data_IF_749279563319
#
_entry.id   IF_749279563319
#
_cell.length_a   1.000
_cell.length_b   1.000
_cell.length_c   1.000
_cell.angle_alpha   90.00
_cell.angle_beta   90.00
_cell.angle_gamma   90.00
#
_symmetry.space_group_name_H-M   'P 1'
#
loop_
_entity.id
_entity.type
_entity.pdbx_description
1 polymer ?
#
# COMPACT_ATOMS: atom_id res chain seq x y z
N UNK A 1 16.90 -3.10 3.94
CA UNK A 1 15.42 -3.17 4.32
C UNK A 1 14.59 -3.10 3.39
N UNK A 2 13.36 -4.46 2.90
CA UNK A 2 12.58 -4.19 2.00
C UNK A 2 11.68 -3.24 2.95
N UNK A 3 11.18 -2.01 1.89
CA UNK A 3 10.11 -0.84 2.52
C UNK A 3 9.02 -1.01 2.07
N UNK A 4 7.81 -1.44 2.88
CA UNK A 4 6.71 -1.63 2.73
C UNK A 4 6.31 0.01 2.04
N UNK A 5 6.35 0.03 0.30
CA UNK A 5 5.72 1.32 0.36
C UNK A 5 4.39 1.68 -0.05
N UNK A 6 3.01 0.57 -0.08
CA UNK A 6 2.05 0.86 0.52
C UNK A 6 1.75 1.13 2.06
N UNK A 7 2.02 0.81 2.87
CA UNK A 7 2.54 1.04 4.50
C UNK A 7 3.06 2.23 4.98
N UNK A 8 4.22 2.75 3.67
CA UNK A 8 4.49 4.36 4.36
C UNK A 8 3.82 4.77 3.61
N UNK A 9 2.79 4.73 2.27
CA UNK A 9 1.78 6.25 1.82
C UNK A 9 0.75 5.82 3.09
N UNK A 10 0.50 4.70 3.21
CA UNK A 10 -0.74 5.05 4.38
C UNK A 10 -0.59 5.53 5.62
N UNK A 11 0.86 5.01 5.68
CA UNK A 11 1.38 6.24 7.33
C UNK A 11 1.13 7.54 6.66
N UNK A 12 1.36 8.01 5.94
CA UNK A 12 1.76 9.66 5.61
C UNK A 12 0.39 9.96 5.44
N UNK A 13 -0.42 9.53 4.58
CA UNK A 13 -1.89 9.54 4.77
C UNK A 13 -2.70 10.08 5.48
N UNK A 14 -2.35 9.10 6.93
CA UNK A 14 -2.84 9.31 8.38
C UNK A 14 -2.41 10.54 8.86
N UNK A 15 -0.97 11.27 8.88
CA UNK A 15 -0.32 12.45 9.07
C UNK A 15 -1.20 13.47 7.93
N UNK A 16 -1.68 13.24 7.03
CA UNK A 16 -2.10 14.60 5.84
C UNK A 16 -3.36 14.47 6.54
N UNK A 17 -4.24 13.59 7.24
CA UNK A 17 -5.83 13.48 7.85
C UNK A 17 -5.49 14.86 8.61
N UNK A 18 -4.78 14.07 9.75
CA UNK A 18 -4.29 14.84 10.76
C UNK A 18 -4.35 16.26 10.90
N UNK A 19 -3.19 16.71 9.70
CA UNK A 19 -3.23 18.24 9.44
C UNK A 19 -4.35 18.73 8.90
N UNK A 20 -5.37 18.04 7.90
CA UNK A 20 -6.47 18.69 7.51
C UNK A 20 -7.40 19.10 8.52
N UNK A 21 -7.40 18.27 9.37
CA UNK A 21 -8.47 18.33 10.53
C UNK A 21 -8.11 19.31 11.57
N UNK A 22 -7.09 19.79 11.91
CA UNK A 22 -6.38 20.63 12.56
C UNK A 22 -6.51 22.12 11.69
N UNK A 23 -7.23 22.52 10.36
CA UNK A 23 -7.05 22.94 9.40
C UNK A 23 -5.87 23.78 9.06
N UNK A 24 -4.24 23.07 9.22
CA UNK A 24 -3.29 23.59 8.87
C UNK A 24 -2.95 23.02 7.22
N UNK A 25 -4.10 21.96 6.60
CA UNK A 25 -4.36 21.63 5.26
C UNK A 25 -5.51 21.77 4.75
N UNK A 26 -6.05 22.90 4.38
CA UNK A 26 -6.84 22.89 2.59
C UNK A 26 -7.07 21.57 2.05
N UNK A 27 -8.31 21.47 2.05
CA UNK A 27 -9.02 20.22 1.26
C UNK A 27 -8.53 20.41 -0.22
N UNK A 28 -8.14 21.05 -0.82
CA UNK A 28 -7.70 21.38 -2.12
C UNK A 28 -6.10 20.84 -2.07
N UNK A 29 -5.39 21.48 -1.15
CA UNK A 29 -3.89 21.07 -0.66
C UNK A 29 -3.66 19.38 -0.11
N UNK A 30 -4.80 18.67 0.65
CA UNK A 30 -5.08 17.59 0.56
C UNK A 30 -4.95 16.60 -0.41
N UNK A 31 -6.07 16.95 -1.42
CA UNK A 31 -6.18 16.11 -2.62
C UNK A 31 -5.18 15.72 -3.38
N UNK A 32 -4.09 17.07 -3.49
CA UNK A 32 -3.07 17.55 -4.31
C UNK A 32 -1.76 16.21 -3.32
N UNK A 33 -1.79 16.52 -1.63
CA UNK A 33 -0.60 15.83 -1.23
C UNK A 33 -1.62 14.42 -1.05
N UNK A 34 -1.92 13.88 -1.42
CA UNK A 34 -2.35 12.15 -1.26
C UNK A 34 -2.36 11.96 -2.75
N UNK A 35 -2.74 12.47 -3.55
CA UNK A 35 -2.28 11.86 -4.87
C UNK A 35 -0.69 11.71 -5.47
N UNK A 36 0.15 12.66 -4.44
CA UNK A 36 1.48 12.63 -4.27
C UNK A 36 2.11 11.17 -3.77
N UNK A 37 0.96 10.40 -2.69
CA UNK A 37 1.24 8.89 -2.06
C UNK A 37 1.05 7.78 -3.54
N UNK A 38 1.35 8.53 -4.51
CA UNK A 38 1.70 7.68 -5.32
C UNK A 38 2.36 6.32 -5.27
N UNK A 39 2.11 5.34 -5.67
CA UNK A 39 2.84 3.51 -5.56
C UNK A 39 3.05 3.35 -7.23
N UNK A 40 4.11 3.06 -7.26
CA UNK A 40 4.12 1.63 -8.11
C UNK A 40 4.48 0.07 -7.77
N UNK A 41 4.17 -0.56 -7.64
CA UNK A 41 4.39 -2.06 -7.47
C UNK A 41 5.59 -2.58 -8.52
N UNK A 42 5.77 -4.17 -7.95
CA UNK A 42 7.09 -4.57 -8.39
C UNK A 42 7.04 -5.48 -9.48
N UNK A 43 5.19 -4.87 -9.85
CA UNK A 43 4.76 -5.71 -11.62
C UNK A 43 4.76 -4.26 -12.59
N UNK A 44 4.74 -2.95 -11.57
CA UNK A 44 4.82 -1.90 -12.51
C UNK A 44 3.62 -1.06 -13.22
N UNK A 45 2.70 -1.39 -12.13
CA UNK A 45 0.98 -1.20 -11.81
C UNK A 45 1.20 0.02 -10.84
N UNK A 46 0.00 1.09 -11.63
CA UNK A 46 0.40 2.46 -10.46
C UNK A 46 -0.82 2.22 -9.79
N UNK A 47 -0.85 2.82 -8.45
CA UNK A 47 -1.53 2.73 -7.59
C UNK A 47 -1.43 4.15 -6.77
N UNK A 48 -2.85 4.42 -6.29
CA UNK A 48 -3.29 5.72 -5.45
C UNK A 48 -4.27 5.54 -4.49
N UNK A 49 -3.95 6.51 -3.68
CA UNK A 49 -5.22 6.41 -2.48
C UNK A 49 -6.42 7.23 -3.03
N UNK A 50 -7.61 6.94 -2.55
CA UNK A 50 -8.66 8.08 -2.55
C UNK A 50 -8.51 8.93 -1.35
N UNK A 51 -8.53 10.29 -1.75
CA UNK A 51 -8.38 11.21 -0.60
C UNK A 51 -9.96 11.43 0.42
N UNK A 52 -11.15 10.90 -0.50
CA UNK A 52 -12.49 10.97 0.75
C UNK A 52 -12.73 9.88 1.28
N UNK A 53 -11.85 8.70 0.97
CA UNK A 53 -12.29 7.18 1.54
C UNK A 53 -10.68 6.42 2.02
N UNK A 54 -9.41 6.74 1.84
CA UNK A 54 -8.73 6.00 2.40
C UNK A 54 -8.35 4.89 1.09
N UNK A 55 -9.02 4.50 0.67
CA UNK A 55 -8.98 3.25 0.07
C UNK A 55 -8.07 3.20 -1.58
N UNK A 56 -7.46 1.70 -1.38
CA UNK A 56 -6.83 2.31 -2.68
C UNK A 56 -7.29 2.00 -3.94
N UNK A 57 -7.22 2.32 -4.95
CA UNK A 57 -7.50 2.72 -6.95
C UNK A 57 -6.16 1.78 -7.26
N UNK A 58 -6.00 0.46 -8.29
CA UNK A 58 -5.12 0.48 -8.88
C UNK A 58 -5.57 1.17 -10.34
N UNK A 59 -4.19 1.43 -10.98
CA UNK A 59 -4.73 1.89 -12.28
C UNK A 59 -4.58 0.73 -13.55
N UNK A 60 -6.13 0.49 -14.21
CA UNK A 60 -6.49 -0.66 -15.09
C UNK A 60 -6.97 0.13 -16.17
N UNK A 61 -6.18 0.03 -17.54
CA UNK A 61 -6.27 0.72 -18.89
C UNK A 61 -6.23 1.79 -18.53
N UNK A 62 -7.61 2.67 -18.62
CA UNK A 62 -7.45 4.22 -18.38
C UNK A 62 -8.37 4.66 -17.27
N UNK A 63 -8.56 3.56 -16.08
CA UNK A 63 -9.71 3.59 -15.41
C UNK A 63 -8.99 3.79 -13.86
N UNK A 64 -9.12 4.05 -12.75
CA UNK A 64 -8.83 3.73 -11.71
C UNK A 64 -9.81 2.95 -10.79
N UNK A 65 -9.58 2.04 -10.55
CA UNK A 65 -10.53 0.74 -10.02
C UNK A 65 -10.16 0.85 -8.58
N UNK A 66 -11.00 0.29 -7.53
CA UNK A 66 -10.87 -0.29 -6.28
C UNK A 66 -10.17 -1.82 -6.24
N UNK A 67 -8.97 -1.60 -5.23
CA UNK A 67 -8.36 -2.77 -5.51
C UNK A 67 -7.48 -2.98 -4.00
N UNK A 68 -7.20 -4.32 -3.73
CA UNK A 68 -6.03 -4.32 -2.19
C UNK A 68 -4.53 -4.39 -2.79
N UNK A 69 -3.76 -3.63 -2.40
CA UNK A 69 -2.19 -3.65 -3.10
C UNK A 69 -1.56 -5.00 -2.57
N UNK A 70 -0.55 -5.02 -3.19
CA UNK A 70 0.00 -6.87 -3.19
C UNK A 70 1.38 -6.63 -1.84
N UNK A 71 0.42 -6.96 -0.79
CA UNK A 71 1.11 -6.98 0.62
C UNK A 71 1.99 -7.41 0.59
N UNK A 72 3.67 -7.65 0.99
CA UNK A 72 4.47 -9.15 1.10
C UNK A 72 4.86 -9.47 2.19
N UNK A 73 5.01 -10.87 2.84
CA UNK A 73 5.49 -11.79 3.59
C UNK A 73 6.93 -11.73 3.27
N UNK A 74 8.03 -12.01 4.20
CA UNK A 74 9.26 -12.52 4.15
C UNK A 74 8.79 -13.74 5.20
N UNK A 75 9.27 -14.92 4.00
CA UNK A 75 9.31 -16.22 4.73
C UNK A 75 10.60 -16.04 5.70
N UNK A 76 9.83 -16.99 7.05
CA UNK A 76 10.98 -16.63 8.13
C UNK A 76 12.15 -17.81 8.25
N UNK A 77 11.45 -18.84 6.90
CA UNK A 77 12.74 -20.20 6.59
C UNK A 77 13.77 -19.72 6.15
N UNK A 78 13.39 -19.05 4.69
CA UNK A 78 14.18 -18.86 3.98
C UNK A 78 14.51 -17.15 2.84
N UNK A 79 13.67 -16.80 4.13
CA UNK A 79 14.02 -15.12 3.45
C UNK A 79 13.00 -14.87 2.25
N UNK A 80 12.82 -15.81 1.29
CA UNK A 80 11.50 -15.25 0.30
C UNK A 80 10.82 -14.66 0.55
N UNK A 81 10.84 -13.29 -0.62
CA UNK A 81 9.52 -12.28 -0.39
C UNK A 81 8.30 -12.95 -1.04
N UNK A 82 7.33 -12.94 -0.37
CA UNK A 82 6.23 -13.75 -0.78
C UNK A 82 4.92 -12.62 -0.50
N UNK A 83 3.52 -12.71 -1.59
CA UNK A 83 2.62 -11.90 -1.37
C UNK A 83 1.35 -12.73 -0.13
N UNK A 84 0.70 -11.86 0.66
CA UNK A 84 0.18 -12.64 1.68
C UNK A 84 -1.02 -13.45 1.47
N UNK A 85 -1.39 -13.35 -0.07
CA UNK A 85 -2.30 -14.04 -0.50
C UNK A 85 -1.93 -15.50 -0.71
N UNK A 86 -0.59 -15.75 -0.63
CA UNK A 86 0.36 -17.41 -0.54
C UNK A 86 0.13 -17.93 0.97
N UNK A 87 -0.69 -19.01 1.50
CA UNK A 87 -0.59 -19.72 1.82
C UNK A 87 0.82 -20.20 2.50
N UNK A 88 1.76 -21.14 1.34
CA UNK A 88 2.91 -21.43 1.48
C UNK A 88 4.09 -20.84 0.32
N UNK A 89 5.62 -20.53 0.82
CA UNK A 89 6.72 -19.86 0.41
C UNK A 89 6.99 -20.57 -1.10
N UNK A 90 6.65 -19.80 -2.08
CA UNK A 90 6.93 -20.35 -3.57
C UNK A 90 8.27 -20.34 -3.86
N UNK A 91 9.50 -20.54 -2.91
CA UNK A 91 10.41 -20.99 -3.22
C UNK A 91 10.73 -21.92 -2.13
N UNK A 92 10.67 -22.20 -0.86
CA UNK A 92 10.75 -23.17 0.05
C UNK A 92 10.34 -24.61 0.75
N UNK A 93 8.30 -23.53 0.27
CA UNK A 93 7.32 -24.92 0.77
C UNK A 93 7.03 -24.42 1.48
N UNK A 94 7.37 -23.74 2.50
CA UNK A 94 7.21 -23.38 4.09
C UNK A 94 5.77 -22.76 4.34
N UNK A 95 5.01 -22.94 5.50
CA UNK A 95 4.13 -22.36 5.38
C UNK A 95 4.75 -21.34 6.04
N UNK A 96 3.71 -20.05 5.54
CA UNK A 96 3.51 -18.39 5.52
C UNK A 96 3.25 -18.38 6.84
N UNK A 97 3.24 -17.86 8.14
CA UNK A 97 2.89 -17.56 9.16
C UNK A 97 2.01 -16.19 8.79
N UNK A 98 0.98 -16.04 9.16
CA UNK A 98 0.23 -14.57 9.11
C UNK A 98 0.69 -13.65 10.20
N UNK A 99 1.22 -14.48 11.05
CA UNK A 99 1.92 -14.21 12.37
C UNK A 99 3.02 -12.51 12.63
N UNK A 100 2.17 -11.58 12.73
CA UNK A 100 3.14 -10.57 13.45
C UNK A 100 1.56 -9.52 13.91
N UNK A 101 1.06 -9.70 14.69
CA UNK A 101 0.31 -8.76 15.68
C UNK A 101 1.43 -8.36 16.87
#
# INVERSE_FOLDING_TARGET
>A
MAVDPFGMAEHRFRTLQEERRQGVLDARAFRAAVRGLAVVDGEGRSWVLGPEDGSWYRHDRERWVPAEPPRRLVCQRCGQHNLTRHTFCVECGAQLNRAGL
#
